data_IF_684563313614
#
_entry.id   IF_684563313614
#
_cell.length_a   1.000
_cell.length_b   1.000
_cell.length_c   1.000
_cell.angle_alpha   90.00
_cell.angle_beta   90.00
_cell.angle_gamma   90.00
#
_symmetry.space_group_name_H-M   'P 1'
#
loop_
_entity.id
_entity.type
_entity.pdbx_description
1 polymer ?
#
# COMPACT_ATOMS: atom_id res chain seq x y z
N UNK A 1 8.96 18.27 -23.11
CA UNK A 1 10.51 17.13 -23.39
C UNK A 1 11.38 18.09 -23.05
N UNK A 2 11.82 18.34 -21.68
CA UNK A 2 13.85 18.79 -20.88
C UNK A 2 14.30 17.23 -21.25
N UNK A 3 15.03 16.84 -21.45
CA UNK A 3 16.07 15.93 -21.74
C UNK A 3 16.71 16.25 -20.42
N UNK A 4 16.74 15.37 -19.18
CA UNK A 4 18.07 15.76 -17.92
C UNK A 4 19.85 14.70 -19.07
N UNK A 5 20.47 16.06 -18.55
CA UNK A 5 21.77 15.62 -18.99
C UNK A 5 22.32 14.16 -18.94
N UNK A 6 23.19 13.52 -19.80
CA UNK A 6 23.98 12.14 -19.28
C UNK A 6 25.09 12.37 -18.91
N UNK A 7 24.64 12.53 -17.20
CA UNK A 7 26.11 12.43 -16.53
C UNK A 7 26.15 11.21 -16.49
N UNK A 8 27.15 10.65 -17.14
CA UNK A 8 28.02 9.10 -17.06
C UNK A 8 28.68 8.89 -15.59
N UNK A 9 27.72 9.05 -14.83
CA UNK A 9 28.00 8.59 -13.04
C UNK A 9 27.78 7.29 -13.01
N UNK A 10 28.57 6.19 -12.71
CA UNK A 10 28.18 4.83 -12.18
C UNK A 10 27.45 5.22 -11.12
N UNK A 11 26.57 3.92 -10.85
CA UNK A 11 25.32 3.70 -9.98
C UNK A 11 25.92 3.91 -8.47
N UNK A 12 27.39 2.94 -8.59
CA UNK A 12 27.91 3.64 -6.87
C UNK A 12 27.88 4.91 -6.32
N UNK A 13 27.65 6.19 -6.91
CA UNK A 13 27.93 7.67 -6.79
C UNK A 13 26.51 8.48 -6.01
N UNK A 14 25.54 7.81 -6.40
CA UNK A 14 24.16 8.93 -6.38
C UNK A 14 24.24 8.22 -4.96
N UNK A 15 23.72 9.33 -4.29
CA UNK A 15 23.09 9.36 -3.12
C UNK A 15 22.22 8.22 -2.55
N UNK A 16 22.89 7.28 -1.16
CA UNK A 16 21.93 6.28 -0.78
C UNK A 16 20.26 6.14 -1.41
N UNK A 17 19.90 7.35 -0.77
CA UNK A 17 18.17 7.25 -0.88
C UNK A 17 17.60 7.82 -2.22
N UNK A 18 18.27 7.83 -2.76
CA UNK A 18 18.03 7.83 -4.95
C UNK A 18 18.33 6.97 -5.27
N UNK A 19 19.40 5.81 -4.76
CA UNK A 19 19.32 4.39 -5.43
C UNK A 19 18.15 3.82 -4.74
N UNK A 20 17.84 3.92 -3.45
CA UNK A 20 16.96 3.24 -2.53
C UNK A 20 15.90 3.12 -3.12
N UNK A 21 15.43 4.71 -3.52
CA UNK A 21 14.37 4.78 -4.05
C UNK A 21 13.96 4.15 -5.95
N UNK A 22 14.82 4.40 -6.31
CA UNK A 22 15.15 4.07 -7.39
C UNK A 22 14.63 2.28 -7.81
N UNK A 23 15.40 1.29 -6.56
CA UNK A 23 15.51 0.30 -6.28
C UNK A 23 14.03 -0.18 -6.51
N UNK A 24 13.74 0.38 -5.43
CA UNK A 24 12.09 0.38 -4.89
C UNK A 24 11.08 0.36 -5.91
N UNK A 25 11.17 1.15 -7.10
CA UNK A 25 10.41 1.71 -7.66
C UNK A 25 10.76 0.63 -8.95
N UNK A 26 11.64 0.16 -9.60
CA UNK A 26 12.39 -1.22 -9.94
C UNK A 26 11.64 -2.16 -9.55
N UNK A 27 11.84 -2.41 -8.22
CA UNK A 27 11.22 -3.65 -7.71
C UNK A 27 9.24 -3.74 -7.74
N UNK A 28 8.74 -2.52 -7.23
CA UNK A 28 7.00 -2.38 -7.60
C UNK A 28 6.63 -2.28 -9.06
N UNK A 29 7.85 -2.29 -9.99
CA UNK A 29 7.08 -2.39 -11.28
C UNK A 29 6.92 -4.24 -12.04
N UNK A 30 7.31 -4.87 -11.48
CA UNK A 30 6.92 -6.44 -11.12
C UNK A 30 5.83 -7.03 -10.68
N UNK A 31 5.01 -6.28 -10.51
CA UNK A 31 3.64 -6.17 -9.51
C UNK A 31 2.33 -5.89 -10.24
N UNK A 32 1.56 -6.46 -10.28
CA UNK A 32 0.12 -6.36 -11.28
C UNK A 32 -0.31 -5.68 -10.34
N UNK A 33 -0.34 -4.56 -10.05
CA UNK A 33 -1.19 -3.32 -9.56
C UNK A 33 -2.81 -2.99 -9.70
N UNK A 34 -3.92 -3.60 -8.90
CA UNK A 34 -5.03 -3.37 -9.52
C UNK A 34 -5.68 -2.06 -8.85
N UNK A 35 -5.19 -2.15 -7.88
CA UNK A 35 -6.06 -0.39 -7.23
C UNK A 35 -5.13 0.24 -6.57
N UNK A 36 -5.44 1.73 -6.05
CA UNK A 36 -4.62 2.38 -5.40
C UNK A 36 -5.79 2.51 -3.92
N UNK A 37 -5.04 2.73 -2.95
CA UNK A 37 -6.19 3.23 -2.03
C UNK A 37 -5.90 4.65 -0.75
N UNK A 38 -6.53 4.85 -0.60
CA UNK A 38 -6.14 5.66 0.30
C UNK A 38 -7.28 5.50 1.63
N UNK A 39 -6.24 5.64 2.56
CA UNK A 39 -6.91 5.71 4.33
C UNK A 39 -6.32 6.66 5.11
N UNK A 40 -7.17 7.39 5.18
CA UNK A 40 -7.03 8.70 5.56
C UNK A 40 -7.61 8.70 7.48
N UNK A 41 -7.15 9.95 8.08
CA UNK A 41 -7.97 9.92 9.58
C UNK A 41 -8.40 10.81 10.09
N UNK A 42 -8.81 12.00 8.76
CA UNK A 42 -9.32 13.10 8.76
C UNK A 42 -8.79 13.99 10.19
N UNK A 43 -7.91 14.23 9.97
CA UNK A 43 -7.66 15.20 11.03
C UNK A 43 -7.10 14.61 12.33
N UNK A 44 -7.41 13.27 12.44
CA UNK A 44 -6.83 12.91 14.06
C UNK A 44 -5.73 12.37 13.76
N UNK A 45 -5.17 13.24 14.84
CA UNK A 45 -3.37 13.03 14.92
C UNK A 45 -3.12 11.74 15.84
N UNK A 46 -2.53 10.60 14.77
CA UNK A 46 -2.42 9.59 15.61
C UNK A 46 -0.51 9.30 15.10
N UNK A 47 -0.04 8.41 16.29
CA UNK A 47 1.10 8.52 16.06
C UNK A 47 1.55 7.38 15.10
N UNK A 48 2.66 7.32 14.29
CA UNK A 48 3.21 6.39 13.25
C UNK A 48 2.92 4.88 13.74
N UNK A 49 3.13 4.81 15.47
CA UNK A 49 2.40 3.49 15.63
C UNK A 49 1.22 2.95 15.83
N UNK A 50 0.35 4.22 16.17
CA UNK A 50 -0.91 3.24 16.13
C UNK A 50 -1.60 3.42 14.76
N UNK A 51 -0.95 4.32 13.62
CA UNK A 51 -1.13 4.44 11.97
C UNK A 51 -1.04 2.86 11.57
N UNK A 52 0.20 1.85 12.60
CA UNK A 52 0.63 0.62 11.73
C UNK A 52 -0.18 0.17 12.22
N UNK A 53 -0.68 0.23 13.49
CA UNK A 53 -1.64 -1.08 14.66
C UNK A 53 -3.01 -1.13 13.69
N UNK A 54 -3.73 0.60 13.17
CA UNK A 54 -4.59 0.10 12.45
C UNK A 54 -4.72 -0.22 11.29
N UNK A 55 -3.73 0.02 10.50
CA UNK A 55 -3.36 -0.76 9.01
C UNK A 55 -3.34 -2.42 9.09
N UNK A 56 -2.33 -2.65 10.50
CA UNK A 56 -2.46 -4.25 10.90
C UNK A 56 -3.95 -4.63 10.80
N UNK A 57 -5.04 -3.73 11.88
CA UNK A 57 -5.91 -4.16 12.18
C UNK A 57 -6.67 -4.64 10.61
N UNK A 58 -6.69 -3.13 9.75
CA UNK A 58 -7.37 -3.40 8.63
C UNK A 58 -7.13 -4.81 7.30
N UNK A 59 -5.52 -4.97 7.30
CA UNK A 59 -5.61 -5.70 6.58
C UNK A 59 -5.38 -7.39 6.98
N UNK A 60 -5.55 -7.38 8.40
CA UNK A 60 -6.50 -8.74 8.57
C UNK A 60 -7.92 -8.71 8.84
N UNK A 61 -9.08 -7.74 8.81
CA UNK A 61 -10.24 -7.48 8.68
C UNK A 61 -10.56 -7.72 7.09
N UNK A 62 -10.15 -7.42 6.29
CA UNK A 62 -9.74 -7.53 4.89
C UNK A 62 -9.84 -8.66 4.08
N UNK A 63 -8.45 -9.69 4.50
CA UNK A 63 -8.30 -10.27 4.53
C UNK A 63 -8.92 -11.93 4.77
N UNK A 64 -10.04 -11.83 5.94
CA UNK A 64 -10.91 -12.37 6.76
C UNK A 64 -12.14 -12.06 5.88
N UNK A 65 -12.45 -11.51 5.57
CA UNK A 65 -13.65 -11.35 4.69
C UNK A 65 -13.22 -11.78 3.00
N UNK A 66 -12.05 -11.27 2.32
CA UNK A 66 -12.09 -11.76 0.87
C UNK A 66 -11.31 -13.61 1.14
N UNK A 67 -10.68 -13.59 1.77
CA UNK A 67 -10.12 -15.21 2.01
C UNK A 67 -10.77 -16.31 2.91
N UNK A 68 -11.22 -15.67 4.08
CA UNK A 68 -12.40 -16.45 5.27
C UNK A 68 -12.06 -16.40 6.27
N UNK A 69 -12.32 -17.24 6.97
CA UNK A 69 -11.53 -17.64 8.54
C UNK A 69 -10.38 -18.19 8.99
N UNK A 70 -10.17 -18.88 8.00
CA UNK A 70 -8.79 -19.62 8.15
C UNK A 70 -7.30 -18.89 6.81
N UNK A 71 -7.85 -17.44 6.67
CA UNK A 71 -6.95 -17.06 5.92
C UNK A 71 -5.47 -16.58 6.65
N UNK A 72 -5.10 -16.57 8.23
CA UNK A 72 -3.91 -16.39 8.77
C UNK A 72 -3.39 -17.68 8.16
N UNK A 73 -3.73 -19.12 7.92
CA UNK A 73 -3.03 -19.94 7.74
C UNK A 73 -2.66 -20.25 6.19
N UNK A 74 -2.82 -19.26 5.52
CA UNK A 74 -3.14 -19.17 4.13
C UNK A 74 -2.28 -18.12 3.62
N UNK A 75 -0.81 -17.60 3.97
CA UNK A 75 -0.05 -16.33 4.10
C UNK A 75 -0.34 -16.40 2.21
N UNK A 76 -0.40 -17.16 1.44
CA UNK A 76 0.14 -17.22 0.02
C UNK A 76 -1.37 -17.04 -0.56
N UNK A 77 -2.77 -17.07 0.10
CA UNK A 77 -3.99 -16.41 -0.51
C UNK A 77 -3.90 -14.69 -0.23
N UNK A 78 -3.06 -14.29 0.54
CA UNK A 78 -3.10 -12.64 1.46
C UNK A 78 -3.37 -12.08 -0.12
N UNK A 79 -4.17 -10.67 0.17
CA UNK A 79 -3.51 -9.34 -0.55
C UNK A 79 -2.42 -9.51 -0.54
N UNK A 80 -1.65 -8.79 -1.33
CA UNK A 80 -0.10 -7.83 -1.54
C UNK A 80 -0.87 -6.63 -1.54
N UNK A 81 0.26 -6.17 -0.82
CA UNK A 81 0.18 -4.27 -0.81
C UNK A 81 1.34 -4.08 -0.12
N UNK A 82 1.51 -2.62 -0.66
CA UNK A 82 2.36 -1.62 -0.26
C UNK A 82 1.93 -0.53 0.59
N UNK A 83 2.32 -0.06 1.39
CA UNK A 83 1.69 1.01 2.28
C UNK A 83 2.76 1.95 2.50
N UNK A 84 2.16 3.51 1.85
CA UNK A 84 3.43 4.88 2.22
C UNK A 84 2.49 5.78 3.16
N UNK A 85 3.47 6.06 4.40
CA UNK A 85 2.10 6.97 5.34
C UNK A 85 3.07 8.36 4.68
N UNK A 86 1.60 9.02 4.61
CA UNK A 86 1.66 10.33 4.35
C UNK A 86 1.40 11.07 5.41
N UNK A 87 2.29 12.68 5.54
CA UNK A 87 1.84 13.88 6.29
C UNK A 87 1.31 13.48 7.56
N UNK A 88 2.31 12.21 8.30
CA UNK A 88 2.56 12.02 9.64
C UNK A 88 1.98 13.02 10.69
N UNK A 89 2.38 14.22 10.68
CA UNK A 89 2.50 15.28 11.76
C UNK A 89 1.17 16.22 11.65
N UNK A 90 0.68 16.15 10.50
CA UNK A 90 -1.21 16.84 10.48
C UNK A 90 -2.20 15.81 10.20
N UNK A 91 -1.98 15.11 9.33
CA UNK A 91 -3.54 14.36 8.53
C UNK A 91 -2.71 13.05 8.37
N UNK A 92 -2.41 12.39 9.03
CA UNK A 92 -1.75 11.05 8.60
C UNK A 92 -2.54 9.80 7.69
N UNK A 93 -2.04 10.02 6.70
CA UNK A 93 -3.09 8.53 5.58
C UNK A 93 -2.06 7.99 5.00
N UNK A 94 -2.20 6.96 4.68
CA UNK A 94 -1.94 5.47 4.00
C UNK A 94 -2.39 5.64 2.61
N UNK A 95 -1.24 6.13 1.53
CA UNK A 95 -1.36 5.16 0.32
C UNK A 95 -0.97 3.86 -0.04
N UNK A 96 -1.87 3.04 -0.67
CA UNK A 96 -1.54 1.94 -0.64
C UNK A 96 -1.59 1.57 -2.62
N UNK A 97 -0.29 0.93 -2.70
CA UNK A 97 -0.86 -0.30 -4.03
C UNK A 97 -0.98 -1.18 -3.80
N UNK A 98 -2.39 -2.22 -4.05
CA UNK A 98 -2.65 -3.17 -3.78
C UNK A 98 -2.86 -4.55 -5.37
N UNK A 99 -2.46 -5.09 -5.36
CA UNK A 99 -2.54 -6.40 -6.08
C UNK A 99 -3.23 -7.37 -5.90
N UNK A 100 -4.38 -7.29 -7.13
CA UNK A 100 -4.96 -8.73 -6.78
C UNK A 100 -4.53 -9.96 -7.42
N UNK A 101 -4.79 -11.39 -6.76
CA UNK A 101 -3.88 -12.29 -8.31
C UNK A 101 -4.98 -12.41 -9.31
N UNK A 102 -4.34 -11.82 -10.60
CA UNK A 102 -5.48 -12.37 -11.67
C UNK A 102 -5.95 -13.89 -12.15
N UNK A 103 -5.29 -14.87 -11.01
CA UNK A 103 -5.44 -16.04 -11.53
C UNK A 103 -6.76 -16.53 -10.48
N UNK A 104 -7.38 -15.63 -9.82
CA UNK A 104 -8.69 -15.52 -8.90
C UNK A 104 -10.12 -14.80 -9.73
N UNK A 105 -10.23 -16.31 -10.95
CA UNK A 105 -10.89 -15.47 -12.13
C UNK A 105 -12.84 -15.93 -11.89
N UNK A 106 -13.05 -17.35 -10.52
CA UNK A 106 -14.48 -17.73 -10.95
C UNK A 106 -14.64 -18.53 -9.55
N UNK A 107 -15.67 -18.56 -8.91
CA UNK A 107 -16.12 -19.02 -7.80
C UNK A 107 -16.05 -17.79 -6.85
N UNK A 108 -15.66 -18.58 -5.65
CA UNK A 108 -16.49 -17.47 -3.93
C UNK A 108 -15.73 -16.56 -3.68
N UNK A 109 -13.87 -17.17 -4.08
CA UNK A 109 -13.05 -16.32 -3.99
C UNK A 109 -13.44 -14.99 -4.76
N UNK A 110 -13.67 -15.40 -6.06
CA UNK A 110 -13.68 -13.95 -6.93
C UNK A 110 -14.66 -13.42 -6.85
N UNK A 111 -15.53 -13.96 -6.17
CA UNK A 111 -17.04 -12.84 -6.19
C UNK A 111 -16.72 -12.52 -4.59
N UNK A 112 -15.87 -12.77 -3.93
CA UNK A 112 -15.36 -11.91 -2.64
C UNK A 112 -14.40 -10.45 -3.12
N UNK A 113 -13.10 -10.85 -3.62
CA UNK A 113 -12.13 -10.10 -4.07
C UNK A 113 -12.89 -9.24 -5.11
N UNK A 114 -13.95 -9.52 -5.66
CA UNK A 114 -14.77 -8.13 -6.24
C UNK A 114 -15.15 -6.99 -5.55
N UNK A 115 -15.37 -7.41 -4.31
CA UNK A 115 -15.83 -6.51 -3.61
C UNK A 115 -14.68 -6.16 -2.33
N UNK A 116 -13.87 -6.03 -3.18
CA UNK A 116 -12.54 -5.44 -2.40
C UNK A 116 -12.60 -3.50 -1.78
N UNK A 117 -13.30 -3.03 -2.87
CA UNK A 117 -13.21 -1.71 -2.39
C UNK A 117 -14.45 -1.48 -1.09
N UNK A 118 -15.83 -2.16 -1.38
CA UNK A 118 -16.59 -2.03 -0.39
C UNK A 118 -16.23 -2.73 1.35
N UNK A 119 -15.71 -3.72 1.14
CA UNK A 119 -15.09 -4.39 2.33
C UNK A 119 -13.82 -3.70 2.79
N UNK A 120 -12.90 -3.10 2.30
CA UNK A 120 -11.61 -2.35 2.53
C UNK A 120 -12.13 -0.72 3.65
N UNK A 121 -13.60 -0.32 2.42
CA UNK A 121 -14.29 0.84 3.08
C UNK A 121 -14.70 0.37 4.48
N UNK A 122 -15.97 -0.09 4.33
CA UNK A 122 -15.97 -0.73 5.21
C UNK A 122 -15.39 -1.31 6.84
N UNK A 123 -14.45 -1.61 6.53
CA UNK A 123 -13.13 -2.28 7.69
C UNK A 123 -12.52 -0.77 8.19
N UNK A 124 -11.99 -0.27 7.43
CA UNK A 124 -11.28 1.18 7.63
C UNK A 124 -12.30 2.09 8.79
N UNK A 125 -13.84 2.64 7.61
CA UNK A 125 -14.48 3.26 8.83
C UNK A 125 -15.00 2.92 9.88
N UNK A 126 -15.04 1.68 10.40
CA UNK A 126 -15.31 0.62 11.74
C UNK A 126 -13.90 0.98 12.45
N UNK A 127 -12.73 0.53 11.94
CA UNK A 127 -11.24 1.48 13.09
C UNK A 127 -11.60 2.53 13.29
N UNK A 128 -11.90 3.53 12.44
CA UNK A 128 -11.61 4.70 12.21
C UNK A 128 -13.05 5.41 12.03
N UNK A 129 -13.72 5.69 12.64
CA UNK A 129 -15.52 6.17 12.56
C UNK A 129 -15.02 7.41 11.59
N UNK A 130 -14.53 8.42 11.70
CA UNK A 130 -14.06 9.81 11.07
C UNK A 130 -13.35 9.67 9.46
N UNK A 131 -12.71 8.66 9.85
CA UNK A 131 -11.91 8.37 8.69
C UNK A 131 -12.60 8.44 7.35
N UNK A 132 -11.37 8.53 6.52
CA UNK A 132 -12.24 8.64 4.93
C UNK A 132 -11.36 7.43 4.02
N UNK A 133 -12.00 7.04 3.10
CA UNK A 133 -11.86 6.18 2.81
C UNK A 133 -11.73 6.39 0.82
N UNK A 134 -10.57 6.28 0.45
CA UNK A 134 -10.73 6.21 -1.28
C UNK A 134 -9.73 4.99 -2.31
N UNK A 135 -10.84 4.83 -3.04
CA UNK A 135 -10.26 3.18 -3.90
C UNK A 135 -10.37 3.66 -5.31
N UNK A 136 -9.75 3.49 -6.15
CA UNK A 136 -9.75 3.75 -7.48
C UNK A 136 -8.53 2.71 -8.14
N UNK A 137 -9.13 2.75 -9.30
CA UNK A 137 -8.60 1.19 -10.36
C UNK A 137 -7.05 1.55 -10.85
N UNK A 138 -5.97 0.75 -10.36
CA UNK A 138 -4.65 1.38 -11.06
C UNK A 138 -4.60 1.33 -12.75
N UNK A 139 -4.98 2.42 -13.82
CA UNK A 139 -4.83 2.09 -15.22
C UNK A 139 -3.57 2.39 -16.02
N UNK A 140 -2.42 3.07 -14.42
CA UNK A 140 -1.29 3.22 -15.34
C UNK A 140 -0.03 3.29 -14.39
N UNK A 141 0.85 2.27 -14.83
CA UNK A 141 2.65 1.92 -13.65
C UNK A 141 2.43 3.73 -13.01
N UNK A 142 2.09 4.90 -13.61
CA UNK A 142 2.57 6.16 -12.98
C UNK A 142 2.27 6.23 -11.48
N UNK A 143 0.98 5.74 -11.12
CA UNK A 143 0.79 5.41 -9.62
C UNK A 143 1.94 5.05 -8.41
N UNK A 144 3.03 4.26 -9.50
CA UNK A 144 4.40 3.79 -8.46
C UNK A 144 5.01 5.65 -8.51
N UNK A 145 5.39 6.17 -9.68
CA UNK A 145 5.71 7.48 -9.10
C UNK A 145 5.19 8.06 -8.62
N UNK A 146 3.72 8.30 -8.45
CA UNK A 146 3.24 9.07 -7.53
C UNK A 146 3.20 8.45 -6.28
N UNK A 147 3.15 7.30 -5.96
CA UNK A 147 3.25 7.07 -4.09
C UNK A 147 4.58 6.73 -3.60
N UNK A 148 5.87 6.72 -4.81
CA UNK A 148 6.94 6.98 -3.94
C UNK A 148 7.46 8.37 -4.28
N UNK A 149 7.00 9.39 -4.39
CA UNK A 149 7.48 10.51 -4.33
C UNK A 149 7.70 10.72 -2.83
N UNK A 150 6.35 10.31 -2.27
CA UNK A 150 6.95 10.88 -0.82
C UNK A 150 7.95 10.39 0.44
N UNK A 151 8.64 8.78 -0.42
CA UNK A 151 9.68 8.33 0.15
C UNK A 151 10.92 8.98 -0.18
N UNK A 152 10.42 10.10 -0.74
CA UNK A 152 12.21 10.89 -0.88
C UNK A 152 12.58 11.42 0.16
N UNK A 153 11.39 11.65 1.43
CA UNK A 153 12.19 12.10 2.98
C UNK A 153 12.53 11.06 3.25
N UNK A 154 13.84 11.10 4.11
CA UNK A 154 14.17 10.00 4.94
C UNK A 154 12.87 9.35 6.21
N UNK A 155 12.31 9.98 6.33
CA UNK A 155 11.23 9.67 7.22
C UNK A 155 10.18 9.20 7.14
N UNK A 156 10.17 9.19 5.95
CA UNK A 156 8.96 8.37 5.16
C UNK A 156 9.19 6.82 4.41
N UNK A 157 10.42 6.89 4.69
CA UNK A 157 10.90 5.44 4.04
C UNK A 157 11.03 4.90 5.09
N UNK A 158 11.21 5.14 6.62
CA UNK A 158 11.17 4.00 7.57
C UNK A 158 9.60 3.70 7.63
N UNK A 159 8.73 4.73 7.06
CA UNK A 159 6.98 4.15 7.80
C UNK A 159 6.63 3.52 6.59
N UNK A 160 7.46 3.03 5.24
CA UNK A 160 7.23 2.17 4.25
C UNK A 160 6.94 0.71 5.02
N UNK A 161 5.66 0.04 4.69
CA UNK A 161 5.21 -0.93 5.11
C UNK A 161 4.66 -2.07 4.10
N UNK A 162 4.95 -3.08 3.97
CA UNK A 162 4.73 -4.16 3.11
C UNK A 162 3.52 -5.19 3.96
N UNK A 163 2.88 -5.53 2.88
CA UNK A 163 1.70 -6.96 3.63
C UNK A 163 2.50 -7.92 4.10
N UNK A 164 3.72 -8.45 3.51
CA UNK A 164 4.20 -9.40 4.23
C UNK A 164 4.63 -9.18 5.48
N UNK A 165 4.99 -8.02 6.37
CA UNK A 165 4.96 -7.85 7.53
C UNK A 165 3.87 -8.23 8.50
N UNK A 166 3.03 -8.10 8.19
CA UNK A 166 2.16 -9.21 8.97
C UNK A 166 1.89 -10.30 8.99
N UNK A 167 2.54 -11.22 8.12
CA UNK A 167 2.45 -12.96 8.57
C UNK A 167 2.42 -13.44 9.37
N UNK A 168 3.65 -13.08 10.78
CA UNK A 168 3.28 -13.52 11.91
C UNK A 168 2.83 -12.99 12.97
N UNK A 169 1.64 -13.35 13.71
CA UNK A 169 1.17 -12.97 14.59
C UNK A 169 0.94 -13.81 15.29
#
# INVERSE_FOLDING_TARGET
MKDLPDTGMTSSLLPMQIRMRAELRDRLKSFDFTYFITLATSHQQFSPSKMRSLLKQWDARVNRSINGPRWARRPDERLIWFAFLEKASVNPHWHLIVEVDPWIIEGGRAQRTSKLPDVSKQHWEKLVPQGTFDCQDVESPAVIDYVTKVVAAEQNFENFILSREFINN
#
